data_IF_742060459494
#
_entry.id   IF_742060459494
#
_cell.length_a   1.000
_cell.length_b   1.000
_cell.length_c   1.000
_cell.angle_alpha   90.00
_cell.angle_beta   90.00
_cell.angle_gamma   90.00
#
_symmetry.space_group_name_H-M   'P 1'
#
loop_
_entity.id
_entity.type
_entity.pdbx_description
1 polymer ?
#
# COMPACT_ATOMS: atom_id res chain seq x y z
N UNK A 1 51.13 17.05 -41.53
CA UNK A 1 51.04 16.99 -40.01
C UNK A 1 49.77 17.42 -39.49
N UNK A 2 49.29 18.15 -39.71
CA UNK A 2 47.61 18.93 -39.50
C UNK A 2 46.80 17.87 -38.94
N UNK A 3 46.18 17.28 -39.54
CA UNK A 3 45.18 16.16 -39.87
C UNK A 3 45.35 15.07 -39.06
N UNK A 4 46.78 15.02 -38.22
CA UNK A 4 46.65 13.83 -37.52
C UNK A 4 46.18 14.53 -35.62
N UNK A 5 46.62 15.75 -36.17
CA UNK A 5 46.40 16.24 -34.37
C UNK A 5 44.93 16.65 -34.61
N UNK A 6 44.32 16.99 -35.41
CA UNK A 6 42.70 17.51 -35.52
C UNK A 6 42.32 15.94 -35.15
N UNK A 7 42.55 15.10 -35.64
CA UNK A 7 41.65 13.69 -35.60
C UNK A 7 41.78 13.47 -34.49
N UNK A 8 43.24 13.60 -33.63
CA UNK A 8 43.47 13.20 -32.01
C UNK A 8 42.62 13.74 -30.79
N UNK A 9 42.56 15.30 -31.45
CA UNK A 9 41.55 16.52 -30.53
C UNK A 9 40.12 15.84 -30.82
N UNK A 10 40.07 15.25 -32.18
CA UNK A 10 38.36 15.29 -31.72
C UNK A 10 38.06 14.04 -31.22
N UNK A 11 38.72 13.29 -31.56
CA UNK A 11 38.89 11.49 -30.91
C UNK A 11 38.70 11.36 -28.97
N UNK A 12 39.12 12.38 -28.64
CA UNK A 12 39.74 13.20 -27.21
C UNK A 12 38.39 14.09 -26.65
N UNK A 13 37.49 14.57 -27.71
CA UNK A 13 36.66 15.62 -27.35
C UNK A 13 35.48 14.34 -27.44
N UNK A 14 35.45 14.02 -28.55
CA UNK A 14 34.13 12.54 -28.34
C UNK A 14 34.38 10.92 -26.94
N UNK A 15 35.19 11.26 -26.77
CA UNK A 15 35.60 10.34 -25.47
C UNK A 15 35.11 10.74 -24.29
N UNK A 16 35.41 11.72 -24.18
CA UNK A 16 35.07 12.62 -22.76
C UNK A 16 33.70 12.90 -22.97
N UNK A 17 32.96 13.24 -23.88
CA UNK A 17 31.86 13.47 -23.76
C UNK A 17 30.81 12.36 -23.94
N UNK A 18 31.32 10.92 -24.82
CA UNK A 18 30.88 9.95 -24.52
C UNK A 18 31.11 9.66 -22.11
N UNK A 19 31.70 9.66 -21.70
CA UNK A 19 31.87 9.31 -21.07
C UNK A 19 31.26 10.64 -19.55
N UNK A 20 31.02 11.75 -19.85
CA UNK A 20 30.45 12.76 -19.47
C UNK A 20 28.72 12.33 -19.32
N UNK A 21 28.33 12.10 -20.65
CA UNK A 21 26.45 11.29 -21.13
C UNK A 21 26.60 9.76 -20.20
N UNK A 22 27.76 9.15 -19.88
CA UNK A 22 27.43 7.84 -18.85
C UNK A 22 27.18 8.27 -17.85
N UNK A 23 27.94 9.66 -16.93
CA UNK A 23 27.93 9.47 -16.18
C UNK A 23 26.79 10.44 -15.63
N UNK A 24 26.36 11.63 -17.06
CA UNK A 24 24.94 11.98 -16.46
C UNK A 24 23.62 10.59 -16.54
N UNK A 25 23.96 9.32 -17.58
CA UNK A 25 23.00 8.44 -17.61
C UNK A 25 22.50 7.83 -16.23
N UNK A 26 24.10 7.39 -15.46
CA UNK A 26 23.83 6.98 -14.60
C UNK A 26 23.82 7.60 -12.93
N UNK A 27 24.21 9.10 -12.67
CA UNK A 27 23.63 9.59 -12.29
C UNK A 27 21.96 10.00 -11.68
N UNK A 28 21.40 10.33 -13.21
CA UNK A 28 19.81 10.05 -13.22
C UNK A 28 18.66 8.69 -13.14
N UNK A 29 19.15 7.77 -13.61
CA UNK A 29 19.10 6.20 -13.28
C UNK A 29 18.96 6.57 -11.53
N UNK A 30 20.33 6.54 -10.98
CA UNK A 30 20.48 6.52 -9.71
C UNK A 30 19.49 6.90 -8.63
N UNK A 31 19.20 8.61 -9.80
CA UNK A 31 18.42 9.42 -8.66
C UNK A 31 16.99 9.36 -8.71
N UNK A 32 16.50 8.58 -9.94
CA UNK A 32 15.74 7.98 -10.64
C UNK A 32 14.77 6.59 -9.63
N UNK A 33 15.90 5.91 -9.44
CA UNK A 33 15.77 4.72 -8.22
C UNK A 33 15.59 5.03 -6.84
N UNK A 34 16.86 5.80 -6.48
CA UNK A 34 16.38 6.64 -5.21
C UNK A 34 14.99 7.23 -5.22
N UNK A 35 14.62 7.91 -5.51
CA UNK A 35 12.78 8.41 -5.43
C UNK A 35 11.68 7.58 -5.37
N UNK A 36 12.06 6.11 -5.99
CA UNK A 36 11.29 4.97 -6.69
C UNK A 36 11.15 4.78 -5.05
N UNK A 37 12.43 3.94 -4.32
CA UNK A 37 12.42 3.35 -3.02
C UNK A 37 11.60 4.17 -2.00
N UNK A 38 11.99 5.46 -1.99
CA UNK A 38 11.74 6.57 -1.21
C UNK A 38 9.95 6.54 -0.90
N UNK A 39 9.57 6.35 -2.43
CA UNK A 39 8.25 6.68 -2.61
C UNK A 39 7.57 5.36 -2.14
N UNK A 40 8.02 3.97 -2.46
CA UNK A 40 7.79 2.44 -1.98
C UNK A 40 7.49 2.96 -0.28
N UNK A 41 8.51 3.16 0.50
CA UNK A 41 8.50 3.15 1.88
C UNK A 41 7.54 3.83 2.42
N UNK A 42 6.88 4.99 1.83
CA UNK A 42 6.48 6.48 2.30
C UNK A 42 4.63 5.97 2.27
N UNK A 43 4.47 5.01 0.49
CA UNK A 43 3.02 4.29 0.35
C UNK A 43 2.82 3.70 1.87
N UNK A 44 4.24 2.64 1.96
CA UNK A 44 3.83 1.48 3.08
C UNK A 44 3.77 1.70 4.29
N UNK A 45 4.48 3.29 4.64
CA UNK A 45 4.30 3.90 6.05
C UNK A 45 2.59 4.45 6.03
N UNK A 46 2.13 5.04 5.08
CA UNK A 46 0.80 5.13 5.14
C UNK A 46 -0.28 4.44 5.02
N UNK A 47 -0.13 3.64 4.20
CA UNK A 47 -0.87 2.04 4.34
C UNK A 47 -0.95 1.65 5.75
N UNK A 48 0.34 1.53 6.32
CA UNK A 48 0.32 0.66 7.99
C UNK A 48 -0.46 1.38 9.04
N UNK A 49 -0.17 2.79 8.75
CA UNK A 49 -0.73 3.85 9.82
C UNK A 49 -1.98 3.62 9.52
N UNK A 50 -2.57 3.64 8.24
CA UNK A 50 -4.20 3.36 8.39
C UNK A 50 -4.72 2.76 8.32
N UNK A 51 -4.07 1.14 8.12
CA UNK A 51 -4.67 -0.04 8.21
C UNK A 51 -4.43 -0.18 10.31
N UNK A 52 -3.60 0.02 10.73
CA UNK A 52 -3.12 0.15 11.79
C UNK A 52 -4.43 0.96 12.69
N UNK A 53 -4.65 2.24 12.36
CA UNK A 53 -5.47 3.01 12.69
C UNK A 53 -7.15 2.10 13.03
N UNK A 54 -7.22 1.49 11.61
CA UNK A 54 -8.67 0.81 11.44
C UNK A 54 -8.51 -0.24 12.05
N UNK A 55 -7.45 -1.39 12.46
CA UNK A 55 -7.44 -2.16 13.34
C UNK A 55 -7.73 -1.93 14.94
N UNK A 56 -7.28 -0.82 14.87
CA UNK A 56 -7.00 -0.30 16.42
C UNK A 56 -8.56 -0.09 16.98
N UNK A 57 -9.42 0.59 15.97
CA UNK A 57 -10.45 0.99 16.48
C UNK A 57 -11.77 0.29 16.36
N UNK A 58 -11.33 -0.99 15.33
CA UNK A 58 -11.99 -2.03 15.62
C UNK A 58 -12.14 -2.60 16.89
N UNK A 59 -11.04 -2.83 17.22
CA UNK A 59 -10.57 -3.49 18.86
C UNK A 59 -11.06 -2.77 19.80
N UNK A 60 -11.03 -1.52 19.52
CA UNK A 60 -11.58 -0.77 21.02
C UNK A 60 -13.15 -0.91 20.79
N UNK A 61 -13.93 -0.66 19.53
CA UNK A 61 -15.49 -0.84 19.54
C UNK A 61 -15.90 -2.31 19.69
N UNK A 62 -14.62 -3.05 19.98
CA UNK A 62 -15.07 -4.57 20.72
C UNK A 62 -14.90 -4.67 21.76
N UNK A 63 -14.06 -3.26 22.60
CA UNK A 63 -13.91 -3.36 23.97
C UNK A 63 -12.70 -4.04 24.81
N UNK A 64 -12.02 -4.82 23.59
CA UNK A 64 -10.68 -5.32 23.61
C UNK A 64 -9.32 -4.55 24.72
N UNK A 65 -8.75 -5.17 25.48
CA UNK A 65 -8.12 -4.77 26.20
C UNK A 65 -6.89 -3.99 25.05
N UNK A 66 -5.99 -3.63 25.84
CA UNK A 66 -4.57 -2.74 25.10
C UNK A 66 -4.15 -3.70 24.54
N UNK A 67 -3.69 -5.26 24.65
CA UNK A 67 -2.76 -6.27 23.81
C UNK A 67 -3.99 -6.23 22.63
N UNK A 68 -5.02 -6.71 23.60
CA UNK A 68 -5.91 -7.14 22.15
C UNK A 68 -6.56 -5.95 20.91
N UNK A 69 -5.70 -4.87 21.19
CA UNK A 69 -6.33 -3.32 20.25
C UNK A 69 -4.86 -3.67 19.72
N UNK A 70 -3.40 -3.78 20.36
CA UNK A 70 -2.31 -3.76 19.34
C UNK A 70 -2.41 -4.84 18.27
N UNK A 71 -2.54 -6.20 18.98
CA UNK A 71 -2.37 -7.29 17.99
C UNK A 71 -3.67 -6.97 16.84
N UNK A 72 -4.92 -6.96 17.03
CA UNK A 72 -5.29 -5.98 15.75
C UNK A 72 -5.44 -5.17 15.13
N UNK A 73 -4.54 -3.98 15.25
CA UNK A 73 -3.96 -3.37 14.59
C UNK A 73 -2.70 -3.71 13.81
N UNK A 74 -1.85 -4.86 14.61
CA UNK A 74 -0.65 -4.97 13.96
C UNK A 74 -1.52 -6.08 12.63
N UNK A 75 -1.57 -6.96 13.12
CA UNK A 75 -2.33 -8.29 11.87
C UNK A 75 -3.43 -7.22 10.59
N UNK A 76 -3.96 -6.30 11.14
CA UNK A 76 -4.21 -5.22 10.11
C UNK A 76 -3.55 -5.14 9.42
N UNK A 77 -2.22 -4.12 9.77
CA UNK A 77 -1.29 -3.66 9.16
C UNK A 77 -0.64 -4.57 7.94
N UNK A 78 0.11 -5.79 8.66
CA UNK A 78 1.12 -6.41 8.23
C UNK A 78 0.63 -7.50 7.76
N UNK A 79 -0.55 -8.06 7.84
CA UNK A 79 -0.98 -9.80 7.54
C UNK A 79 -1.41 -9.06 6.09
N UNK A 80 -1.66 -8.43 5.59
CA UNK A 80 -2.09 -8.68 4.25
C UNK A 80 -0.41 -8.49 3.57
N UNK A 81 0.73 -8.00 3.76
CA UNK A 81 2.14 -8.48 3.34
C UNK A 81 2.16 -9.96 3.99
N UNK A 82 2.38 -10.17 4.74
CA UNK A 82 2.53 -11.85 5.16
C UNK A 82 1.70 -12.23 3.79
N UNK A 83 0.46 -12.30 3.93
CA UNK A 83 0.31 -13.48 3.00
C UNK A 83 0.53 -13.10 0.99
N UNK A 84 0.84 -11.75 1.01
CA UNK A 84 1.51 -11.29 -0.26
C UNK A 84 2.65 -12.25 -0.21
N UNK A 85 3.68 -11.83 0.75
CA UNK A 85 5.36 -13.14 0.52
C UNK A 85 5.36 -14.34 1.19
N UNK A 86 4.23 -14.87 1.01
CA UNK A 86 4.29 -16.08 1.43
C UNK A 86 3.66 -16.54 -0.21
N UNK A 87 2.64 -16.34 -0.63
CA UNK A 87 2.28 -16.22 -2.34
C UNK A 87 3.21 -16.39 -3.51
N UNK A 88 4.32 -14.74 -3.10
CA UNK A 88 5.19 -15.06 -3.87
C UNK A 88 6.83 -15.96 -3.26
N UNK A 89 6.45 -16.49 -2.54
CA UNK A 89 7.41 -17.52 -2.30
C UNK A 89 8.64 -16.75 -1.56
N UNK A 90 8.56 -15.22 -0.79
CA UNK A 90 9.70 -14.63 0.00
C UNK A 90 9.45 -15.23 1.62
N UNK A 91 10.85 -16.14 1.74
CA UNK A 91 10.90 -16.01 2.98
C UNK A 91 12.35 -15.92 3.71
N UNK A 92 12.24 -15.32 4.74
CA UNK A 92 11.11 -15.13 5.47
C UNK A 92 10.49 -14.16 5.26
N UNK A 93 8.94 -13.91 5.50
CA UNK A 93 8.51 -12.47 5.18
C UNK A 93 9.08 -11.41 5.12
N UNK A 94 9.17 -10.44 4.39
CA UNK A 94 9.31 -9.20 4.82
C UNK A 94 8.83 -8.56 6.01
N UNK A 95 8.11 -8.34 6.69
CA UNK A 95 7.38 -8.09 8.19
C UNK A 95 9.02 -8.75 8.93
N UNK A 96 9.20 -9.53 8.95
CA UNK A 96 10.14 -9.98 9.99
C UNK A 96 11.65 -9.72 9.77
N UNK A 97 11.92 -9.61 8.60
CA UNK A 97 13.10 -8.74 8.42
C UNK A 97 13.11 -7.40 8.67
N UNK A 98 12.28 -6.93 8.46
CA UNK A 98 12.28 -5.49 9.11
C UNK A 98 11.04 -5.12 9.72
N UNK A 99 11.09 -5.06 10.92
CA UNK A 99 10.46 -4.61 12.01
C UNK A 99 9.60 -3.18 12.23
N UNK A 100 10.13 -2.34 11.16
CA UNK A 100 9.49 -1.38 11.25
C UNK A 100 8.08 -0.85 11.27
N UNK A 101 7.49 -1.62 10.60
CA UNK A 101 5.77 -1.56 10.09
C UNK A 101 5.31 -1.71 11.31
N UNK A 102 6.12 -3.14 12.56
CA UNK A 102 5.19 -3.44 13.58
C UNK A 102 5.40 -2.29 14.58
N UNK A 103 6.46 -1.95 13.97
CA UNK A 103 6.29 -0.84 15.46
C UNK A 103 5.78 0.77 15.18
N UNK A 104 5.38 0.83 13.64
CA UNK A 104 4.80 1.76 13.55
C UNK A 104 3.10 1.99 14.16
N UNK A 105 2.71 0.32 13.75
CA UNK A 105 1.60 0.05 14.03
C UNK A 105 0.76 -0.38 15.43
N UNK A 106 2.38 -0.79 16.45
CA UNK A 106 2.32 -0.61 17.71
C UNK A 106 2.11 0.94 17.86
N UNK A 107 3.16 1.53 17.88
CA UNK A 107 2.81 2.88 18.19
C UNK A 107 1.41 3.73 18.11
N UNK A 108 0.82 3.31 16.66
CA UNK A 108 -0.50 3.87 16.58
C UNK A 108 -1.51 3.28 17.09
N UNK A 109 -1.38 2.37 17.11
CA UNK A 109 -2.47 1.51 18.64
C UNK A 109 -2.45 2.24 19.71
N UNK A 110 -1.20 2.41 20.17
CA UNK A 110 -1.36 2.85 21.78
C UNK A 110 -1.98 4.33 21.82
N UNK A 111 -1.06 5.17 20.72
CA UNK A 111 -1.90 6.49 20.57
C UNK A 111 -3.22 6.74 20.67
N UNK A 112 -4.04 5.76 19.76
CA UNK A 112 -5.49 5.67 19.51
C UNK A 112 -6.17 5.21 21.21
N UNK A 113 -5.74 4.02 21.21
CA UNK A 113 -5.96 3.27 22.80
C UNK A 113 -5.84 4.41 23.81
N UNK A 114 -5.32 5.40 23.88
CA UNK A 114 -5.07 6.14 24.74
C UNK A 114 -5.62 7.56 24.83
N UNK A 115 -5.67 8.00 23.51
CA UNK A 115 -6.56 9.51 23.56
C UNK A 115 -8.20 8.54 23.41
N UNK A 116 -9.07 7.48 23.03
CA UNK A 116 -10.22 7.28 23.34
C UNK A 116 -10.09 6.62 24.51
N UNK A 117 -9.21 6.17 25.62
CA UNK A 117 -9.21 6.09 27.12
C UNK A 117 -9.23 7.74 28.14
N UNK A 118 -8.70 8.63 27.29
CA UNK A 118 -8.72 9.97 27.62
C UNK A 118 -10.28 10.72 27.38
N UNK A 119 -10.28 10.20 26.02
CA UNK A 119 -11.79 10.93 25.81
C UNK A 119 -13.10 9.90 25.84
N UNK A 120 -13.02 9.20 26.91
CA UNK A 120 -14.32 8.36 27.53
C UNK A 120 -15.73 8.78 26.78
N UNK A 121 -15.84 10.11 26.87
CA UNK A 121 -17.52 10.44 27.00
C UNK A 121 -17.45 11.01 24.36
N UNK A 122 -16.22 10.04 24.44
CA UNK A 122 -16.58 9.98 22.20
C UNK A 122 -17.14 8.89 21.90
N UNK A 123 -17.91 8.36 22.73
CA UNK A 123 -19.16 7.32 22.66
C UNK A 123 -20.25 7.30 22.38
N UNK A 124 -21.12 8.81 21.88
CA UNK A 124 -21.76 9.00 21.76
C UNK A 124 -22.47 9.10 20.64
N UNK A 125 -23.48 8.85 20.25
CA UNK A 125 -24.45 8.58 18.73
C UNK A 125 -23.66 9.63 17.68
N UNK A 126 -23.62 10.84 17.95
CA UNK A 126 -22.78 11.73 16.74
C UNK A 126 -21.29 11.22 16.68
N UNK A 127 -20.70 10.82 17.69
CA UNK A 127 -19.51 10.63 17.43
C UNK A 127 -19.03 8.65 16.76
N UNK A 128 -20.15 7.82 17.15
CA UNK A 128 -19.97 6.89 15.96
C UNK A 128 -20.56 6.94 14.62
N UNK A 129 -20.98 8.00 14.29
CA UNK A 129 -20.99 8.60 12.75
C UNK A 129 -20.25 8.74 12.36
N UNK A 130 -19.24 9.76 12.71
CA UNK A 130 -17.76 9.93 12.10
C UNK A 130 -16.99 8.92 12.65
N UNK A 131 -16.70 8.39 13.58
CA UNK A 131 -16.23 7.08 13.75
C UNK A 131 -16.04 5.95 12.64
N UNK A 132 -17.46 5.61 11.88
CA UNK A 132 -17.87 5.09 10.76
C UNK A 132 -17.16 5.82 9.53
N UNK A 133 -17.51 6.85 9.01
CA UNK A 133 -16.88 7.52 8.13
C UNK A 133 -15.12 7.87 8.30
N UNK A 134 -14.39 7.88 9.27
CA UNK A 134 -12.74 7.57 9.77
C UNK A 134 -12.35 6.25 9.47
N UNK A 135 -13.09 5.66 9.62
CA UNK A 135 -12.42 3.73 9.66
C UNK A 135 -12.79 3.86 8.12
N UNK A 136 -13.81 3.90 7.65
CA UNK A 136 -13.96 4.01 5.58
C UNK A 136 -13.24 4.73 5.03
N UNK A 137 -12.73 5.61 5.17
CA UNK A 137 -11.54 6.85 4.49
C UNK A 137 -9.88 5.84 5.00
N UNK A 138 -9.64 5.67 6.16
CA UNK A 138 -8.28 5.00 6.49
C UNK A 138 -8.19 3.39 5.92
N UNK A 139 -9.24 2.62 5.95
CA UNK A 139 -9.67 1.34 5.10
C UNK A 139 -9.34 1.35 3.92
N UNK A 140 -9.83 2.67 2.64
CA UNK A 140 -10.16 3.05 1.92
C UNK A 140 -8.70 3.40 1.61
N UNK A 141 -7.70 4.36 1.92
CA UNK A 141 -5.66 4.18 1.84
C UNK A 141 -5.52 3.26 2.32
N UNK A 142 -5.46 2.24 3.24
CA UNK A 142 -4.57 0.64 3.40
C UNK A 142 -5.16 0.36 2.06
N UNK A 143 -6.26 0.22 2.06
CA UNK A 143 -6.26 -0.89 0.32
C UNK A 143 -6.15 -0.12 -0.71
N UNK A 144 -5.65 1.02 -0.95
CA UNK A 144 -4.82 1.49 -2.09
C UNK A 144 -3.58 1.08 -2.07
N UNK A 145 -3.08 1.73 -0.86
CA UNK A 145 -1.30 1.74 -0.90
C UNK A 145 -0.86 0.24 -0.79
N UNK A 146 -1.53 -0.41 -0.14
CA UNK A 146 -0.94 -1.98 0.14
C UNK A 146 -1.17 -3.18 -1.55
N UNK A 147 -2.77 -2.14 -2.29
CA UNK A 147 -3.22 -2.59 -3.79
C UNK A 147 -1.52 -2.69 -4.62
N UNK A 148 -1.19 -1.26 -4.49
CA UNK A 148 -0.56 -1.13 -5.18
C UNK A 148 1.37 -1.57 -5.29
N UNK A 149 1.38 -1.26 -3.70
CA UNK A 149 2.81 -2.49 -3.14
C UNK A 149 2.69 -3.66 -3.69
N UNK A 150 1.58 -4.66 -3.35
CA UNK A 150 1.30 -5.98 -4.16
C UNK A 150 1.78 -5.84 -5.35
N UNK A 151 1.29 -5.21 -5.80
CA UNK A 151 1.01 -5.46 -7.48
C UNK A 151 3.28 -4.79 -8.10
N UNK A 152 3.43 -3.95 -7.18
CA UNK A 152 4.70 -3.57 -7.25
C UNK A 152 6.32 -4.47 -7.01
N UNK A 153 5.69 -5.11 -5.59
CA UNK A 153 6.50 -6.35 -5.20
C UNK A 153 6.73 -7.54 -6.07
N UNK A 154 5.55 -7.84 -6.47
CA UNK A 154 5.49 -9.04 -7.68
C UNK A 154 6.19 -8.61 -8.89
N UNK A 155 6.34 -7.12 -9.30
CA UNK A 155 7.01 -6.68 -10.88
C UNK A 155 8.50 -6.99 -10.35
N UNK A 156 8.76 -6.21 -8.90
CA UNK A 156 10.27 -6.24 -8.80
C UNK A 156 11.02 -8.21 -8.82
N UNK A 157 10.27 -9.30 -8.14
CA UNK A 157 10.79 -9.79 -8.21
C UNK A 157 10.72 -10.79 -9.36
N UNK A 158 10.13 -10.12 -10.39
CA UNK A 158 10.26 -10.90 -11.99
C UNK A 158 9.08 -10.88 -12.82
N UNK A 159 7.83 -10.91 -12.05
CA UNK A 159 6.69 -11.47 -12.84
C UNK A 159 6.14 -10.81 -13.59
N UNK A 160 6.79 -9.84 -14.55
CA UNK A 160 6.29 -8.41 -15.59
C UNK A 160 5.55 -8.92 -16.28
N UNK A 161 5.65 -10.19 -16.65
CA UNK A 161 4.69 -10.63 -18.32
C UNK A 161 3.69 -11.56 -17.84
N UNK A 162 3.28 -11.62 -15.63
CA UNK A 162 2.67 -12.20 -15.50
C UNK A 162 1.10 -12.01 -15.10
N UNK A 163 0.53 -10.94 -15.85
CA UNK A 163 -0.72 -10.22 -15.46
C UNK A 163 -1.33 -10.66 -14.55
N UNK A 164 -2.00 -11.69 -14.38
CA UNK A 164 -2.76 -12.21 -13.46
C UNK A 164 -2.15 -12.76 -12.43
N UNK A 165 -1.30 -12.87 -12.07
CA UNK A 165 -0.08 -12.86 -11.17
C UNK A 165 -0.24 -11.36 -10.09
N UNK A 166 -0.15 -10.31 -11.03
CA UNK A 166 0.55 -8.88 -10.81
C UNK A 166 -0.94 -8.49 -9.76
N UNK A 167 -1.95 -8.63 -10.84
CA UNK A 167 -3.23 -8.67 -10.30
C UNK A 167 -3.57 -9.05 -9.21
N UNK A 168 -3.68 -10.82 -8.91
CA UNK A 168 -4.33 -11.50 -7.80
C UNK A 168 -3.27 -10.82 -6.59
N UNK A 169 -1.88 -10.39 -6.57
CA UNK A 169 -1.21 -10.51 -5.69
C UNK A 169 -1.23 -9.01 -5.57
N UNK A 170 -2.01 -7.90 -5.78
CA UNK A 170 -2.40 -6.68 -5.24
C UNK A 170 -3.90 -6.59 -5.05
N UNK A 171 -4.69 -7.25 -5.67
CA UNK A 171 -5.44 -7.62 -4.68
C UNK A 171 -5.24 -8.22 -2.89
N UNK A 172 -4.96 -9.28 -2.91
CA UNK A 172 -4.77 -9.83 -1.88
C UNK A 172 -3.99 -9.07 -1.02
N UNK A 173 -2.96 -8.18 -1.58
CA UNK A 173 -2.27 -7.74 -0.34
C UNK A 173 -2.98 -6.50 0.36
N UNK A 174 -4.00 -5.87 -1.00
CA UNK A 174 -4.33 -4.90 -0.02
C UNK A 174 -5.79 -5.31 1.04
N UNK A 175 -6.35 -6.21 -0.07
CA UNK A 175 -7.76 -6.62 0.65
C UNK A 175 -7.53 -7.34 2.18
N UNK A 176 -6.27 -8.20 2.27
CA UNK A 176 -5.77 -9.02 3.14
C UNK A 176 -5.92 -8.63 4.57
N UNK A 177 -5.54 -7.45 4.86
CA UNK A 177 -5.45 -7.13 6.02
C UNK A 177 -6.71 -6.72 6.88
N UNK A 178 -7.44 -6.15 6.02
CA UNK A 178 -8.89 -5.84 6.05
C UNK A 178 -9.82 -7.49 6.34
N UNK A 179 -9.51 -8.20 5.81
CA UNK A 179 -10.01 -9.28 6.00
C UNK A 179 -9.90 -9.97 7.11
N UNK A 180 -8.55 -10.15 7.69
CA UNK A 180 -8.27 -10.48 8.76
C UNK A 180 -8.60 -9.89 10.30
N UNK A 181 -8.50 -8.75 9.34
CA UNK A 181 -9.04 -7.75 10.88
C UNK A 181 -10.68 -7.91 10.94
N UNK A 182 -11.62 -8.00 10.21
CA UNK A 182 -12.77 -8.27 10.34
C UNK A 182 -12.99 -10.18 11.20
N UNK A 183 -12.34 -10.90 10.43
CA UNK A 183 -12.04 -12.36 10.81
C UNK A 183 -12.10 -12.15 12.14
N UNK A 184 -10.78 -11.44 12.77
CA UNK A 184 -10.70 -11.52 14.12
C UNK A 184 -11.82 -10.61 15.25
N UNK A 185 -12.71 -10.09 14.27
CA UNK A 185 -13.84 -9.10 15.17
C UNK A 185 -14.53 -10.06 15.13
N UNK A 186 -14.79 -11.16 13.91
CA UNK A 186 -15.85 -12.15 14.02
C UNK A 186 -17.19 -11.39 13.79
N UNK A 187 -16.69 -10.58 12.63
CA UNK A 187 -17.70 -10.35 11.77
C UNK A 187 -17.61 -10.40 10.03
N UNK A 188 -18.71 -10.20 9.76
CA UNK A 188 -18.62 -10.88 7.98
C UNK A 188 -17.47 -9.76 7.00
N UNK A 189 -16.58 -10.29 6.54
CA UNK A 189 -15.33 -9.59 5.86
C UNK A 189 -15.91 -8.44 4.83
N UNK A 190 -15.70 -7.10 5.06
CA UNK A 190 -16.37 -6.18 4.25
C UNK A 190 -16.31 -6.74 2.56
N UNK A 191 -15.09 -7.29 2.26
CA UNK A 191 -15.25 -7.79 1.05
C UNK A 191 -16.16 -8.70 0.45
N UNK A 192 -16.97 -9.78 1.74
CA UNK A 192 -18.15 -10.20 0.76
C UNK A 192 -19.36 -9.87 0.82
N UNK A 193 -19.55 -8.33 1.87
CA UNK A 193 -21.28 -7.99 2.08
C UNK A 193 -21.15 -6.70 1.76
N UNK A 194 -20.31 -5.62 1.53
CA UNK A 194 -20.43 -4.39 1.52
C UNK A 194 -19.21 -3.67 0.02
N UNK A 195 -19.93 -2.77 -0.66
CA UNK A 195 -19.51 -1.37 -1.17
C UNK A 195 -18.34 -1.71 -2.21
N UNK A 196 -18.20 -2.34 -2.85
CA UNK A 196 -17.69 -2.36 -4.31
C UNK A 196 -15.84 -2.73 -3.79
N UNK A 197 -15.75 -3.41 -1.88
CA UNK A 197 -14.62 -3.57 -2.11
C UNK A 197 -13.26 -3.77 -3.00
N UNK A 198 -13.96 -5.20 -3.31
CA UNK A 198 -12.58 -6.04 -3.90
C UNK A 198 -12.31 -5.52 -5.76
N UNK A 199 -13.71 -4.91 -6.18
CA UNK A 199 -13.90 -3.94 -7.45
C UNK A 199 -12.92 -2.85 -7.38
N UNK A 200 -12.75 -2.25 -6.19
CA UNK A 200 -11.78 -1.12 -6.22
C UNK A 200 -10.36 -1.43 -6.11
N UNK A 201 -9.77 -1.97 -5.46
CA UNK A 201 -8.46 -2.44 -5.81
C UNK A 201 -8.27 -3.63 -7.16
N UNK A 202 -9.20 -4.10 -7.39
CA UNK A 202 -8.82 -4.39 -8.53
C UNK A 202 -8.73 -3.59 -9.80
N UNK A 203 -9.49 -2.46 -10.22
CA UNK A 203 -9.44 -1.08 -11.00
C UNK A 203 -8.04 -0.77 -10.75
N UNK A 204 -7.99 -0.62 -9.42
CA UNK A 204 -6.71 0.29 -8.73
C UNK A 204 -4.95 -0.61 -9.68
N UNK A 205 -5.42 -1.77 -9.15
CA UNK A 205 -4.25 -2.93 -9.71
C UNK A 205 -4.04 -2.79 -11.24
N UNK A 206 -5.32 -2.88 -11.43
CA UNK A 206 -5.34 -2.92 -13.13
C UNK A 206 -4.56 -1.53 -14.08
N UNK A 207 -4.78 -0.44 -13.64
CA UNK A 207 -4.70 0.63 -13.50
C UNK A 207 -2.79 1.17 -13.26
N UNK A 208 -2.14 0.74 -12.39
CA UNK A 208 -1.29 0.54 -12.40
C UNK A 208 -0.27 -0.46 -12.91
N UNK A 209 -0.31 -1.58 -12.73
CA UNK A 209 0.01 -2.65 -13.71
C UNK A 209 0.20 -1.91 -15.36
N UNK A 210 -1.20 -1.42 -15.95
CA UNK A 210 -0.91 -1.08 -16.72
C UNK A 210 -0.49 0.47 -17.57
N UNK A 211 0.10 1.28 -16.61
CA UNK A 211 1.28 2.45 -16.12
C UNK A 211 2.47 2.01 -15.88
N UNK A 212 2.58 0.63 -15.10
CA UNK A 212 3.76 0.56 -14.74
C UNK A 212 4.88 0.58 -15.87
N UNK A 213 5.12 0.05 -17.18
CA UNK A 213 5.90 -0.23 -17.83
C UNK A 213 6.39 1.09 -18.07
N UNK A 214 5.60 2.42 -18.07
CA UNK A 214 5.77 3.89 -18.80
C UNK A 214 6.71 4.57 -17.61
N UNK A 215 5.69 4.55 -16.30
CA UNK A 215 6.54 5.65 -15.33
C UNK A 215 5.95 4.77 -14.10
N UNK A 216 6.80 3.78 -13.22
CA UNK A 216 6.86 3.35 -12.05
C UNK A 216 6.24 4.00 -11.10
N UNK A 217 6.78 5.01 -10.54
CA UNK A 217 6.09 5.90 -9.23
C UNK A 217 4.74 6.93 -9.69
N UNK A 218 4.61 7.15 -11.21
CA UNK A 218 3.37 7.22 -11.15
C UNK A 218 2.01 6.40 -11.28
N UNK A 219 2.07 5.46 -11.66
CA UNK A 219 1.31 4.14 -11.96
C UNK A 219 0.88 3.80 -10.41
N UNK A 220 2.10 4.05 -9.25
CA UNK A 220 1.60 3.79 -8.04
C UNK A 220 0.74 4.71 -7.45
N UNK A 221 1.10 6.10 -8.02
CA UNK A 221 -0.17 6.74 -7.33
C UNK A 221 -1.51 6.56 -7.86
N UNK A 222 -1.05 6.81 -8.68
CA UNK A 222 -2.63 6.51 -10.02
C UNK A 222 -3.23 5.74 -9.32
N UNK A 223 -2.95 4.45 -9.47
CA UNK A 223 -3.42 3.17 -8.52
C UNK A 223 -3.65 3.55 -7.54
N UNK A 224 -3.24 3.89 -6.31
CA UNK A 224 -3.75 3.88 -5.18
C UNK A 224 -5.11 5.28 -5.12
N UNK A 225 -4.46 5.85 -5.89
CA UNK A 225 -5.79 7.19 -6.03
C UNK A 225 -7.01 6.71 -6.46
N UNK A 226 -6.51 5.41 -7.51
CA UNK A 226 -7.96 5.20 -8.01
C UNK A 226 -9.05 4.16 -7.11
N UNK A 227 -8.34 3.55 -6.59
CA UNK A 227 -8.84 2.62 -5.29
C UNK A 227 -9.29 4.12 -4.31
N UNK A 228 -8.35 4.90 -3.82
CA UNK A 228 -9.49 5.89 -3.03
C UNK A 228 -10.54 6.29 -3.22
N UNK A 229 -10.79 7.20 -4.48
CA UNK A 229 -11.81 7.16 -5.18
C UNK A 229 -12.80 6.51 -4.76
N UNK A 230 -13.00 5.79 -6.05
CA UNK A 230 -13.67 4.53 -6.07
C UNK A 230 -14.46 3.98 -4.43
N UNK A 231 -13.69 3.64 -3.60
CA UNK A 231 -13.96 3.19 -1.91
C UNK A 231 -14.39 4.46 -1.96
N UNK A 232 -14.30 5.72 -1.64
CA UNK A 232 -15.25 6.97 -1.38
C UNK A 232 -16.25 6.97 -1.91
N UNK A 233 -16.33 6.71 -3.26
CA UNK A 233 -17.76 7.02 -3.43
C UNK A 233 -18.39 5.94 -3.67
N UNK A 234 -18.66 4.84 -3.74
CA UNK A 234 -18.78 3.71 -3.31
C UNK A 234 -19.74 3.83 -1.73
N UNK A 235 -18.46 3.84 -0.98
CA UNK A 235 -19.62 4.22 0.13
C UNK A 235 -20.29 5.26 0.53
N UNK A 236 -20.05 6.53 -0.31
CA UNK A 236 -21.06 7.89 -0.19
C UNK A 236 -22.07 7.42 -0.86
N UNK A 237 -22.44 6.50 -1.99
CA UNK A 237 -23.60 6.45 -2.78
C UNK A 237 -24.01 4.74 -2.51
N UNK A 238 -23.42 4.38 -2.08
CA UNK A 238 -24.08 2.76 -1.07
C UNK A 238 -24.17 1.78 -2.21
N UNK A 239 -22.91 1.93 -3.06
CA UNK A 239 -23.22 0.95 -4.66
C UNK A 239 -22.93 -0.78 -4.00
N UNK A 240 -23.96 -0.92 -3.64
CA UNK A 240 -23.84 -2.43 -3.63
C UNK A 240 -23.77 -3.16 -4.75
N UNK A 241 -23.36 -4.55 -4.70
CA UNK A 241 -23.75 -5.37 -5.98
C UNK A 241 -24.80 -6.09 -5.70
N UNK A 242 -25.44 -6.45 -6.68
CA UNK A 242 -26.72 -7.59 -6.54
C UNK A 242 -26.37 -8.73 -5.60
N UNK A 243 -27.87 -8.86 -4.83
CA UNK A 243 -27.60 -9.74 -3.65
C UNK A 243 -28.76 -10.71 -4.08
N UNK A 244 -28.44 -12.09 -3.64
CA UNK A 244 -29.94 -12.98 -4.43
C UNK A 244 -30.47 -12.62 -2.11
N UNK A 245 -31.78 -12.62 -2.47
CA UNK A 245 -32.76 -12.43 -0.85
C UNK A 245 -33.32 -13.89 -0.75
#
# INVERSE_FOLDING_TARGET
MLSAQQNFILRRNLQVSFEQEKERFGCKERKSFVNTEMLVFIIEIIGTVAFASSGAMVGIRKKMDVLGVIVMAVMTAVGGGIIRDLVLGIHPPNTFKNPIYVEYSVLTAVILFVVFYIKKQMLDSKALFYYEKIMILLDAIGLGAFTVIGVETAYEIGYVHHRFLLLFVGVITGVGGGMIRDMMAQQIPFILVKQIYACASLAGAGVCIWLMPYHKSASMILGAVVVVIIRILAATYRWDLPKIE
#
